data_IF_386786649215
#
_entry.id   IF_386786649215
#
_cell.length_a   1.000
_cell.length_b   1.000
_cell.length_c   1.000
_cell.angle_alpha   90.00
_cell.angle_beta   90.00
_cell.angle_gamma   90.00
#
_symmetry.space_group_name_H-M   'P 1'
#
loop_
_entity.id
_entity.type
_entity.pdbx_description
1 polymer ?
#
# COMPACT_ATOMS: atom_id res chain seq x y z
N UNK A 1 10.30 27.27 3.19
CA UNK A 1 9.66 26.73 4.34
C UNK A 1 9.55 25.24 3.49
N UNK A 2 9.84 24.69 4.18
CA UNK A 2 10.45 23.30 3.50
C UNK A 2 8.84 22.16 4.14
N UNK A 3 8.19 22.12 3.51
CA UNK A 3 6.87 20.96 3.86
C UNK A 3 7.64 19.84 4.13
N UNK A 4 7.80 19.71 5.24
CA UNK A 4 8.64 18.12 5.65
C UNK A 4 7.50 16.98 5.55
N UNK A 5 7.62 16.60 4.26
CA UNK A 5 6.82 15.48 3.82
C UNK A 5 7.20 14.01 4.25
N UNK A 6 6.00 13.77 5.06
CA UNK A 6 6.50 12.75 5.78
C UNK A 6 5.75 11.52 5.24
N UNK A 7 6.26 10.56 4.34
CA UNK A 7 5.59 9.45 3.55
C UNK A 7 4.68 8.72 3.97
N UNK A 8 4.70 8.85 5.47
CA UNK A 8 3.12 8.05 5.45
C UNK A 8 1.86 9.15 5.45
N UNK A 9 2.51 9.87 5.85
CA UNK A 9 1.03 11.03 5.64
C UNK A 9 0.72 11.34 4.00
N UNK A 10 1.81 11.45 3.21
CA UNK A 10 1.31 11.38 1.18
C UNK A 10 0.82 10.50 1.29
N UNK A 11 1.26 8.79 1.31
CA UNK A 11 0.30 8.07 1.03
C UNK A 11 -1.20 7.63 1.88
N UNK A 12 -1.35 8.64 3.29
CA UNK A 12 -2.99 8.39 3.80
C UNK A 12 -3.65 9.49 2.94
N UNK A 13 -2.69 10.95 2.39
CA UNK A 13 -3.19 12.06 1.76
C UNK A 13 -3.73 11.12 0.26
N UNK A 14 -2.81 10.36 -0.13
CA UNK A 14 -2.72 9.48 -1.55
C UNK A 14 -4.81 8.50 -1.07
N UNK A 15 -4.76 8.06 -0.25
CA UNK A 15 -5.07 6.56 0.30
C UNK A 15 -6.96 7.82 0.16
N UNK A 16 -6.88 8.78 1.11
CA UNK A 16 -8.23 9.61 1.17
C UNK A 16 -8.41 10.36 0.01
N UNK A 17 -7.69 10.66 -0.54
CA UNK A 17 -7.74 11.68 -2.16
C UNK A 17 -8.68 10.56 -3.34
N UNK A 18 -8.08 8.93 -2.94
CA UNK A 18 -9.21 8.06 -4.13
C UNK A 18 -10.07 7.68 -3.01
N UNK A 19 -10.75 8.50 -1.79
CA UNK A 19 -12.07 7.80 -1.15
C UNK A 19 -11.65 6.69 -0.53
N UNK A 20 -10.49 6.36 -0.08
CA UNK A 20 -10.23 5.30 0.27
C UNK A 20 -10.65 3.87 -0.13
N UNK A 21 -11.50 3.67 -1.47
CA UNK A 21 -11.54 3.16 -2.20
C UNK A 21 -10.19 2.13 -3.15
N UNK A 22 -10.11 0.61 -2.20
CA UNK A 22 -8.63 -0.23 -2.70
C UNK A 22 -9.15 -0.79 -4.16
N UNK A 23 -10.30 -0.45 -4.92
CA UNK A 23 -10.52 -1.27 -6.47
C UNK A 23 -9.81 0.21 -6.99
N UNK A 24 -10.09 1.58 -7.17
CA UNK A 24 -9.16 2.85 -7.25
C UNK A 24 -7.53 2.30 -7.31
N UNK A 25 -7.10 1.85 -5.97
CA UNK A 25 -5.66 1.81 -6.04
C UNK A 25 -5.14 0.44 -6.98
N UNK A 26 -6.32 -0.22 -7.09
CA UNK A 26 -5.85 -1.61 -7.64
C UNK A 26 -6.03 -1.70 -8.98
N UNK A 27 -6.79 -1.20 -9.30
CA UNK A 27 -6.66 -0.28 -10.91
C UNK A 27 -5.39 0.02 -11.14
N UNK A 28 -5.11 1.75 -10.46
CA UNK A 28 -3.69 2.72 -10.20
C UNK A 28 -2.72 0.97 -10.34
N UNK A 29 -3.07 0.24 -9.69
CA UNK A 29 -1.44 -1.07 -9.57
C UNK A 29 -1.63 -1.93 -10.89
N UNK A 30 -2.81 -1.96 -11.69
CA UNK A 30 -3.02 -2.81 -12.99
C UNK A 30 -3.25 -1.92 -14.38
N UNK A 31 -3.52 -0.49 -13.53
CA UNK A 31 -3.46 0.36 -15.69
C UNK A 31 -2.20 -0.11 -16.05
N UNK A 32 -1.77 -0.57 -16.56
CA UNK A 32 -1.08 -0.78 -17.99
C UNK A 32 -2.08 0.18 -18.99
N UNK A 33 -0.98 1.18 -19.12
CA UNK A 33 -1.25 2.29 -20.70
C UNK A 33 -0.77 0.60 -21.94
N UNK A 34 -1.77 -0.07 -22.08
CA UNK A 34 -1.88 -1.06 -23.61
C UNK A 34 -1.48 -0.67 -24.31
N UNK A 35 -0.33 -0.23 -25.39
CA UNK A 35 -0.94 0.11 -26.69
C UNK A 35 0.13 1.92 -26.80
N UNK A 36 1.35 2.04 -27.07
CA UNK A 36 2.39 2.68 -27.92
C UNK A 36 3.52 2.86 -27.07
N UNK A 37 4.75 2.46 -27.87
CA UNK A 37 6.14 2.43 -27.47
C UNK A 37 7.29 2.15 -26.46
N UNK A 38 8.06 0.73 -26.89
CA UNK A 38 8.91 0.66 -26.12
C UNK A 38 10.13 0.78 -25.12
N UNK A 39 10.27 2.29 -25.99
CA UNK A 39 11.86 2.95 -25.78
C UNK A 39 11.46 4.21 -25.03
N UNK A 40 10.51 5.15 -24.78
CA UNK A 40 10.47 6.16 -23.87
C UNK A 40 9.70 5.69 -22.75
N UNK A 41 9.66 4.81 -22.57
CA UNK A 41 8.60 3.80 -21.56
C UNK A 41 9.40 3.65 -20.38
N UNK A 42 10.56 3.07 -20.30
CA UNK A 42 11.42 2.80 -19.31
C UNK A 42 11.78 3.69 -18.53
N UNK A 43 11.28 4.74 -18.16
CA UNK A 43 11.78 5.55 -16.64
C UNK A 43 10.11 5.98 -16.32
N UNK A 44 9.14 6.00 -16.96
CA UNK A 44 7.67 6.36 -16.08
C UNK A 44 6.38 5.27 -15.92
N UNK A 45 6.72 3.61 -15.86
CA UNK A 45 5.91 3.01 -16.47
C UNK A 45 5.27 2.02 -14.76
N UNK A 46 6.56 2.17 -14.37
CA UNK A 46 6.16 1.29 -12.94
C UNK A 46 5.97 2.08 -11.80
N UNK A 47 5.86 3.73 -11.81
CA UNK A 47 6.33 4.42 -10.87
C UNK A 47 5.23 4.08 -9.50
N UNK A 48 3.40 3.77 -10.12
CA UNK A 48 3.06 3.56 -8.56
C UNK A 48 2.70 2.09 -7.98
N UNK A 49 3.13 0.92 -9.13
CA UNK A 49 3.82 0.01 -8.26
C UNK A 49 4.76 -0.12 -7.74
N UNK A 50 6.19 0.63 -8.08
CA UNK A 50 7.10 0.96 -7.54
C UNK A 50 7.23 1.76 -5.91
N UNK A 51 6.48 2.73 -6.44
CA UNK A 51 5.73 3.76 -5.39
C UNK A 51 5.16 3.05 -3.81
N UNK A 52 4.10 2.07 -4.30
CA UNK A 52 3.64 1.23 -3.60
C UNK A 52 4.75 0.50 -2.78
N UNK A 53 4.97 -0.55 -3.29
CA UNK A 53 6.28 -1.62 -2.93
C UNK A 53 7.55 -0.59 -2.04
N UNK A 54 8.08 0.35 -2.34
CA UNK A 54 9.10 1.08 -1.89
C UNK A 54 8.18 1.72 -0.58
N UNK A 55 6.96 2.02 -0.38
CA UNK A 55 6.11 2.81 0.82
C UNK A 55 6.08 1.29 1.34
N UNK A 56 5.57 0.09 1.34
CA UNK A 56 5.08 -0.81 2.05
C UNK A 56 6.61 -1.83 2.75
N UNK A 57 7.81 -1.67 2.16
CA UNK A 57 9.12 -1.49 2.37
C UNK A 57 9.23 -0.80 3.42
N UNK A 58 8.99 0.47 3.15
CA UNK A 58 9.35 1.51 4.36
C UNK A 58 8.38 1.32 5.72
N UNK A 59 7.18 1.30 5.25
CA UNK A 59 5.93 1.16 6.17
C UNK A 59 6.85 -0.18 7.34
N UNK A 60 6.62 -1.24 6.36
CA UNK A 60 7.22 -2.59 7.07
C UNK A 60 9.07 -2.35 8.41
N UNK A 61 9.98 -1.80 7.34
CA UNK A 61 11.27 -1.57 8.29
C UNK A 61 11.16 -0.68 9.73
N UNK A 62 10.10 0.57 9.46
CA UNK A 62 9.88 1.48 10.16
C UNK A 62 8.60 1.60 10.84
N UNK A 63 8.06 0.32 11.17
CA UNK A 63 6.67 -0.02 11.70
C UNK A 63 6.59 0.72 12.60
N UNK A 64 7.20 1.02 13.89
CA UNK A 64 7.11 2.03 15.12
C UNK A 64 7.06 2.98 14.76
N UNK A 65 7.84 3.61 14.04
CA UNK A 65 7.88 5.04 13.75
C UNK A 65 6.29 5.23 12.63
N UNK A 66 6.41 4.91 11.78
CA UNK A 66 5.32 4.77 11.05
C UNK A 66 4.09 4.51 11.27
N UNK A 67 3.26 3.61 12.25
CA UNK A 67 2.20 3.32 13.22
C UNK A 67 1.51 4.61 13.95
N UNK A 68 3.41 4.95 14.85
CA UNK A 68 2.77 6.66 15.69
C UNK A 68 2.33 7.41 14.95
N UNK A 69 2.96 7.57 13.82
CA UNK A 69 2.71 9.05 13.00
C UNK A 69 1.18 8.65 12.45
N UNK A 70 0.87 7.41 11.83
CA UNK A 70 -0.66 7.44 10.98
C UNK A 70 -1.55 7.94 12.57
N UNK A 71 -1.24 6.99 13.31
CA UNK A 71 -2.10 7.13 14.50
C UNK A 71 -2.19 8.63 14.93
N UNK A 72 -1.41 9.62 15.49
CA UNK A 72 -1.22 10.41 16.05
C UNK A 72 -2.26 11.82 15.09
N UNK A 73 -2.25 10.73 13.57
CA UNK A 73 -3.34 11.88 12.25
C UNK A 73 -4.21 11.27 12.18
N UNK A 74 -4.88 10.15 13.16
CA UNK A 74 -6.25 9.46 12.70
C UNK A 74 -6.53 8.72 11.48
N UNK A 75 -5.10 8.17 11.10
CA UNK A 75 -4.92 7.42 9.45
C UNK A 75 -5.08 6.34 9.46
N UNK A 76 -4.10 5.71 11.00
CA UNK A 76 -3.61 4.45 10.81
C UNK A 76 -4.96 3.40 10.33
N UNK A 77 -5.86 3.65 10.99
CA UNK A 77 -7.23 2.71 10.35
C UNK A 77 -7.55 2.67 9.04
N UNK A 78 -7.59 3.58 8.38
CA UNK A 78 -7.93 4.25 6.87
C UNK A 78 -6.78 3.32 6.33
N UNK A 79 -5.72 4.07 6.37
CA UNK A 79 -4.36 2.89 5.52
C UNK A 79 -4.37 1.59 5.69
N UNK A 80 -4.34 0.95 6.44
CA UNK A 80 -4.25 -0.50 6.77
C UNK A 80 -5.63 -0.98 6.37
N UNK A 81 -6.88 -0.21 6.86
CA UNK A 81 -8.12 -1.57 5.46
C UNK A 81 -7.80 -1.28 3.92
N UNK A 82 -7.38 0.44 3.60
CA UNK A 82 -6.84 0.14 2.32
C UNK A 82 -5.95 -1.16 1.86
N UNK A 83 -5.12 -1.01 2.53
CA UNK A 83 -3.87 -1.87 2.27
C UNK A 83 -4.32 -3.25 2.15
N UNK A 84 -5.13 -3.98 3.31
CA UNK A 84 -5.32 -5.39 3.78
C UNK A 84 -6.55 -5.94 2.75
N UNK A 85 -7.86 -4.95 2.37
CA UNK A 85 -8.60 -5.41 0.93
C UNK A 85 -8.11 -4.92 -0.36
N UNK A 86 -6.76 -4.44 -0.43
CA UNK A 86 -5.69 -4.25 -1.84
C UNK A 86 -5.17 -5.97 -1.55
N UNK A 87 -4.85 -6.14 -0.74
CA UNK A 87 -4.41 -7.64 -0.26
C UNK A 87 -5.40 -8.91 -0.82
N UNK A 88 -6.28 -8.75 0.08
CA UNK A 88 -7.50 -9.63 -0.27
C UNK A 88 -8.13 -9.95 -1.84
N UNK A 89 -8.04 -9.01 -2.48
CA UNK A 89 -8.21 -8.82 -4.11
C UNK A 89 -7.55 -9.05 -5.00
N UNK A 90 -6.17 -8.45 -4.61
CA UNK A 90 -4.79 -8.85 -5.98
C UNK A 90 -5.07 -11.03 -5.26
N UNK A 91 -5.29 -11.63 -4.32
CA UNK A 91 -5.03 -13.00 -3.66
C UNK A 91 -6.47 -13.57 -4.61
N UNK A 92 -7.76 -13.05 -4.97
CA UNK A 92 -9.04 -13.10 -5.48
C UNK A 92 -8.43 -13.08 -7.25
N UNK A 93 -7.32 -11.70 -7.61
CA UNK A 93 -6.96 -11.55 -9.09
C UNK A 93 -6.29 -13.19 -8.97
N UNK A 94 -5.21 -13.22 -8.64
CA UNK A 94 -4.15 -14.00 -8.38
C UNK A 94 -4.71 -15.59 -8.52
N UNK A 95 -6.04 -15.91 -7.94
CA UNK A 95 -6.53 -17.07 -7.85
C UNK A 95 -7.42 -17.33 -8.62
N UNK A 96 -7.83 -16.23 -9.53
CA UNK A 96 -8.61 -16.03 -11.30
C UNK A 96 -7.69 -16.31 -12.01
N UNK A 97 -6.32 -16.52 -11.64
CA UNK A 97 -5.06 -16.07 -13.31
C UNK A 97 -5.26 -14.67 -14.04
N UNK A 98 -6.25 -13.81 -13.55
CA UNK A 98 -6.37 -12.30 -14.02
C UNK A 98 -5.23 -11.35 -14.06
N UNK A 99 -4.32 -11.92 -12.57
CA UNK A 99 -3.54 -10.61 -12.28
C UNK A 99 -2.51 -10.07 -13.11
N UNK A 100 -1.72 -9.03 -13.73
CA UNK A 100 -1.51 -9.35 -14.66
C UNK A 100 0.59 -9.39 -14.94
N UNK A 101 1.00 -9.64 -13.54
CA UNK A 101 2.20 -9.67 -13.29
C UNK A 101 2.34 -10.90 -11.61
N UNK A 102 3.37 -11.60 -11.27
CA UNK A 102 3.79 -12.22 -10.17
C UNK A 102 4.13 -11.27 -9.16
N UNK A 103 2.35 -11.67 -8.58
CA UNK A 103 1.71 -11.00 -7.36
C UNK A 103 2.34 -11.04 -6.51
N UNK A 104 3.38 -12.64 -6.07
CA UNK A 104 3.93 -13.18 -4.91
C UNK A 104 4.77 -12.39 -4.10
N UNK A 105 5.20 -11.64 -4.12
CA UNK A 105 6.24 -10.42 -3.74
C UNK A 105 5.93 -9.35 -2.66
N UNK A 106 4.34 -9.05 -3.55
CA UNK A 106 3.58 -7.82 -3.22
C UNK A 106 2.68 -8.52 -2.21
N UNK A 107 1.82 -9.70 -2.47
CA UNK A 107 1.11 -10.36 -1.54
C UNK A 107 1.96 -10.47 -0.03
N UNK A 108 2.90 -11.30 -0.52
CA UNK A 108 3.82 -11.24 0.95
C UNK A 108 4.01 -10.54 1.66
N UNK A 109 4.51 -8.74 1.01
CA UNK A 109 4.72 -7.93 1.77
C UNK A 109 3.51 -7.40 2.69
N UNK A 110 2.75 -7.30 2.06
CA UNK A 110 1.16 -6.59 2.63
C UNK A 110 0.23 -8.10 3.56
N UNK A 111 0.85 -9.01 3.71
CA UNK A 111 0.38 -10.09 4.27
C UNK A 111 1.55 -9.49 5.64
N UNK A 112 2.91 -9.39 5.79
CA UNK A 112 3.93 -9.37 6.91
C UNK A 112 3.57 -7.64 7.34
N UNK A 113 2.47 -6.56 6.72
CA UNK A 113 2.47 -5.38 7.39
C UNK A 113 1.07 -5.74 8.01
N UNK A 114 0.09 -6.56 7.47
CA UNK A 114 -1.17 -6.72 8.46
C UNK A 114 -0.71 -7.64 9.52
N UNK A 115 0.31 -8.80 9.39
CA UNK A 115 0.51 -9.12 11.01
C UNK A 115 1.65 -8.09 11.97
N UNK A 116 1.85 -7.63 11.44
CA UNK A 116 2.79 -6.23 12.15
C UNK A 116 1.89 -4.99 12.71
N UNK A 117 0.29 -5.41 12.74
CA UNK A 117 -0.84 -4.35 12.67
C UNK A 117 -1.45 -5.32 14.07
N UNK A 118 -1.89 -6.14 13.20
CA UNK A 118 -2.73 -7.49 14.40
C UNK A 118 -1.44 -7.22 15.92
N UNK A 119 -0.49 -8.23 15.65
CA UNK A 119 0.21 -8.56 16.53
C UNK A 119 0.47 -6.56 17.18
N UNK A 120 0.62 -5.51 16.95
CA UNK A 120 0.30 -4.64 17.31
C UNK A 120 -0.76 -4.23 18.37
N UNK A 121 -1.87 -4.67 17.75
CA UNK A 121 -3.67 -4.07 18.20
C UNK A 121 -3.81 -5.08 19.37
N UNK A 122 -3.04 -6.79 19.46
CA UNK A 122 -3.31 -7.49 21.14
C UNK A 122 -2.25 -6.40 22.01
N UNK A 123 -1.18 -5.87 21.95
CA UNK A 123 -0.05 -5.66 22.86
C UNK A 123 -1.35 -4.10 23.40
N UNK A 124 -1.58 -3.17 22.76
CA UNK A 124 -2.79 -2.18 23.02
C UNK A 124 -3.69 -2.74 23.59
N UNK A 125 -4.23 -3.91 23.27
CA UNK A 125 -5.41 -4.73 24.22
C UNK A 125 -5.60 -5.08 25.38
N UNK A 126 -3.97 -5.73 25.53
CA UNK A 126 -3.91 -6.10 26.54
C UNK A 126 -3.57 -4.89 27.86
N UNK A 127 -3.15 -3.92 27.30
CA UNK A 127 -2.73 -3.12 28.34
C UNK A 127 -4.00 -2.23 29.22
N UNK A 128 -5.33 -2.57 28.96
CA UNK A 128 -6.95 -1.93 29.01
C UNK A 128 -7.30 -2.57 29.95
#
# INVERSE_FOLDING_TARGET
MTIEYHPDLLFADLVDTLGRDHLVLLDLLISNESEFSPTILLLSETQMLDYFMRYLRRLSTRWGISKRKLQADERLEGVMSVLIRTRLEIDRLVAAELFPYGAGPLTRRLLAIEQLYEDSGDDDAEQL
#
